data_IF_403612635313
#
_entry.id   IF_403612635313
#
_cell.length_a   1.000
_cell.length_b   1.000
_cell.length_c   1.000
_cell.angle_alpha   90.00
_cell.angle_beta   90.00
_cell.angle_gamma   90.00
#
_symmetry.space_group_name_H-M   'P 1'
#
loop_
_entity.id
_entity.type
_entity.pdbx_description
1 polymer ?
#
# COMPACT_ATOMS: atom_id res chain seq x y z
N UNK A 1 27.79 -7.47 -25.89
CA UNK A 1 26.42 -7.18 -25.82
C UNK A 1 26.32 -6.13 -24.61
N UNK A 2 25.27 -5.53 -24.77
CA UNK A 2 24.92 -4.15 -23.60
C UNK A 2 23.87 -4.65 -23.14
N UNK A 3 23.91 -5.07 -21.60
CA UNK A 3 22.32 -5.01 -20.23
C UNK A 3 22.79 -4.02 -19.89
N UNK A 4 21.95 -2.57 -19.89
CA UNK A 4 21.51 -1.67 -19.55
C UNK A 4 20.70 -2.14 -18.69
N UNK A 5 21.61 -2.07 -17.03
CA UNK A 5 21.05 -2.02 -16.00
C UNK A 5 20.10 -0.41 -15.63
N UNK A 6 19.09 -0.52 -15.90
CA UNK A 6 18.16 0.70 -15.42
C UNK A 6 18.34 1.02 -14.07
N UNK A 7 19.51 2.14 -14.08
CA UNK A 7 19.29 3.07 -12.85
C UNK A 7 18.38 4.18 -12.86
N UNK A 8 17.55 3.42 -12.17
CA UNK A 8 16.48 4.41 -11.67
C UNK A 8 17.40 5.20 -10.13
N UNK A 9 17.29 6.22 -10.47
CA UNK A 9 17.70 7.44 -9.32
C UNK A 9 16.57 7.14 -8.49
N UNK A 10 16.37 6.90 -7.04
CA UNK A 10 15.64 7.77 -5.86
C UNK A 10 15.84 8.97 -5.58
N UNK A 11 15.64 10.18 -6.26
CA UNK A 11 15.23 11.16 -6.32
C UNK A 11 13.76 11.25 -6.07
N UNK A 12 13.27 11.38 -4.53
CA UNK A 12 11.65 11.35 -3.84
C UNK A 12 11.57 11.50 -2.85
N UNK A 13 11.18 12.67 -2.28
CA UNK A 13 10.63 13.00 -0.92
C UNK A 13 9.75 11.76 -0.62
N UNK A 14 9.93 10.91 0.24
CA UNK A 14 8.73 9.60 0.76
C UNK A 14 7.73 9.45 0.17
N UNK A 15 7.94 8.16 -1.02
CA UNK A 15 7.05 7.98 -2.13
C UNK A 15 5.75 7.65 -1.63
N UNK A 16 4.66 7.46 -2.32
CA UNK A 16 3.24 7.46 -1.96
C UNK A 16 3.00 6.27 -1.16
N UNK A 17 3.29 5.47 -1.38
CA UNK A 17 3.32 4.04 -1.11
C UNK A 17 4.10 3.92 0.56
N UNK A 18 5.30 4.78 0.84
CA UNK A 18 5.82 4.47 2.06
C UNK A 18 5.03 5.23 2.76
N UNK A 19 4.22 6.70 2.45
CA UNK A 19 3.37 7.30 3.27
C UNK A 19 2.11 6.97 3.85
N UNK A 20 1.54 5.83 2.84
CA UNK A 20 0.17 5.13 3.70
C UNK A 20 0.45 3.93 4.18
N UNK A 21 1.72 3.60 3.87
CA UNK A 21 2.09 2.54 4.63
C UNK A 21 2.51 2.76 6.08
N UNK A 22 3.10 4.14 6.30
CA UNK A 22 3.52 4.82 7.46
C UNK A 22 2.53 4.88 8.15
N UNK A 23 1.07 5.11 7.78
CA UNK A 23 -0.25 5.88 8.65
C UNK A 23 -0.61 4.64 9.31
N UNK A 24 -1.03 3.51 7.93
CA UNK A 24 -1.50 2.28 8.29
C UNK A 24 -1.03 1.52 9.23
N UNK A 25 0.66 1.65 9.23
CA UNK A 25 0.87 0.89 10.59
C UNK A 25 0.77 1.54 11.45
N UNK A 26 0.65 2.98 11.78
CA UNK A 26 0.31 3.92 12.93
C UNK A 26 -1.26 3.36 13.44
N UNK A 27 -1.74 2.94 12.40
CA UNK A 27 -2.98 2.40 13.35
C UNK A 27 -3.27 0.72 13.61
N UNK A 28 -1.78 -0.08 13.71
CA UNK A 28 -2.00 -1.03 13.80
C UNK A 28 -1.76 -2.31 13.56
N UNK A 29 -1.78 -1.98 12.34
CA UNK A 29 -1.81 -2.84 10.87
C UNK A 29 -0.64 -3.32 10.08
N UNK A 30 0.32 -3.94 11.26
CA UNK A 30 1.55 -4.34 10.85
C UNK A 30 1.95 -5.49 9.46
N UNK A 31 1.08 -5.93 9.21
CA UNK A 31 0.79 -7.15 8.55
C UNK A 31 0.70 -6.84 6.88
N UNK A 32 0.06 -5.31 7.02
CA UNK A 32 -0.68 -4.74 5.54
C UNK A 32 0.70 -4.35 5.44
N UNK A 33 1.23 -4.49 3.26
CA UNK A 33 2.13 -3.99 2.61
C UNK A 33 1.16 -2.96 2.00
N UNK A 34 2.46 -2.19 1.64
CA UNK A 34 1.66 -1.12 -0.01
C UNK A 34 2.27 -1.16 -0.39
N UNK A 35 2.18 -1.38 -2.49
CA UNK A 35 3.36 -0.76 -3.05
C UNK A 35 2.37 0.17 -4.05
N UNK A 36 3.41 1.08 -4.98
CA UNK A 36 2.62 1.56 -5.93
C UNK A 36 3.42 1.90 -7.08
N UNK A 37 2.37 1.37 -8.70
CA UNK A 37 3.13 1.02 -9.86
C UNK A 37 2.70 2.22 -10.63
N UNK A 38 1.43 2.93 -10.40
CA UNK A 38 1.68 4.08 -10.89
C UNK A 38 1.12 5.20 -10.22
N UNK A 39 1.13 6.70 -10.65
CA UNK A 39 1.22 7.81 -9.72
C UNK A 39 -0.40 7.86 -9.38
N UNK A 40 -0.38 7.87 -8.08
CA UNK A 40 -2.20 8.03 -7.12
C UNK A 40 -2.77 6.91 -7.37
N UNK A 41 -2.58 5.25 -7.52
CA UNK A 41 -2.73 4.12 -7.48
C UNK A 41 -1.77 3.56 -6.37
N UNK A 42 -2.11 2.96 -5.21
CA UNK A 42 -1.87 2.68 -3.97
C UNK A 42 -2.52 0.71 -4.64
N UNK A 43 -1.88 -0.50 -3.89
CA UNK A 43 -2.17 -1.59 -4.03
C UNK A 43 -2.02 -2.07 -2.54
N UNK A 44 -3.18 -2.27 -1.55
CA UNK A 44 -3.01 -2.78 -0.59
C UNK A 44 -2.92 -4.55 -0.27
N UNK A 45 -1.94 -4.96 0.45
CA UNK A 45 -2.11 -6.35 0.34
C UNK A 45 -0.77 -6.72 1.72
N UNK A 46 -1.42 -8.29 2.31
CA UNK A 46 -1.14 -8.70 3.94
C UNK A 46 -2.55 -9.34 4.20
N UNK A 47 -2.53 -10.12 5.24
CA UNK A 47 -3.50 -10.90 6.00
C UNK A 47 -3.91 -9.80 7.01
N UNK A 48 -5.07 -10.19 7.04
CA UNK A 48 -6.02 -9.55 7.93
C UNK A 48 -7.00 -11.00 8.48
N UNK A 49 -7.29 -10.17 9.88
CA UNK A 49 -8.09 -11.19 10.32
C UNK A 49 -9.65 -10.88 10.16
N UNK A 50 -10.23 -9.86 10.23
CA UNK A 50 -11.83 -9.14 10.60
C UNK A 50 -11.77 -8.23 8.66
N UNK A 51 -12.78 -8.78 8.18
CA UNK A 51 -13.53 -7.99 7.09
C UNK A 51 -13.59 -6.05 7.83
N UNK A 52 -14.00 -5.58 8.62
CA UNK A 52 -13.83 -4.67 9.33
C UNK A 52 -12.80 -4.18 9.18
N UNK A 53 -11.19 -4.57 9.53
CA UNK A 53 -9.92 -4.35 9.64
C UNK A 53 -9.78 -3.87 8.20
N UNK A 54 -10.09 -4.76 7.52
CA UNK A 54 -9.72 -4.53 5.72
C UNK A 54 -10.83 -3.05 5.37
N UNK A 55 -12.19 -2.82 5.65
CA UNK A 55 -12.53 -1.62 5.25
C UNK A 55 -11.91 -0.78 5.97
N UNK A 56 -11.57 -0.39 6.89
CA UNK A 56 -10.57 0.45 7.84
C UNK A 56 -9.51 0.99 7.18
N UNK A 57 -8.64 -0.13 6.83
CA UNK A 57 -7.34 0.04 6.24
C UNK A 57 -7.58 0.83 5.07
N UNK A 58 -8.72 0.25 4.07
CA UNK A 58 -9.13 0.95 2.95
C UNK A 58 -9.03 2.08 2.76
N UNK A 59 -10.23 2.81 4.08
CA UNK A 59 -10.21 4.23 4.20
C UNK A 59 -9.24 4.66 4.30
N UNK A 60 -8.67 4.33 5.34
CA UNK A 60 -7.06 5.18 5.12
C UNK A 60 -6.43 5.48 4.40
N UNK A 61 -6.21 4.46 3.35
CA UNK A 61 -5.00 4.58 1.84
C UNK A 61 -6.29 5.80 1.29
N UNK A 62 -7.59 5.71 0.70
CA UNK A 62 -8.28 6.46 0.57
C UNK A 62 -8.15 7.69 0.62
N UNK A 63 -7.87 8.56 2.18
CA UNK A 63 -8.23 9.76 2.61
C UNK A 63 -6.81 10.24 2.88
N UNK A 64 -6.08 9.03 2.03
CA UNK A 64 -4.22 9.87 2.13
C UNK A 64 -4.22 11.15 1.09
N UNK A 65 -4.00 11.91 1.08
CA UNK A 65 -3.64 12.81 0.09
C UNK A 65 -2.58 12.17 -1.11
N UNK A 66 -3.08 12.61 -2.27
CA UNK A 66 -2.69 12.23 -3.88
C UNK A 66 -2.84 10.76 -3.90
N UNK A 67 -3.84 9.83 -2.92
CA UNK A 67 -4.23 8.60 -3.37
C UNK A 67 -5.33 9.10 -4.34
N UNK A 68 -5.65 8.23 -5.76
CA UNK A 68 -6.67 8.65 -6.35
C UNK A 68 -7.43 7.06 -6.69
N UNK A 69 -6.45 5.98 -6.51
CA UNK A 69 -7.10 4.71 -6.88
C UNK A 69 -6.46 4.01 -5.95
N UNK A 70 -7.71 2.71 -5.23
CA UNK A 70 -6.74 2.16 -4.14
C UNK A 70 -7.33 0.82 -4.82
N UNK A 71 -6.49 -0.29 -5.18
CA UNK A 71 -6.29 -1.62 -4.98
C UNK A 71 -6.42 -2.26 -3.56
N UNK A 72 -7.23 -3.42 -3.44
CA UNK A 72 -7.09 -4.71 -2.30
C UNK A 72 -7.32 -5.96 -2.48
N UNK A 73 -6.05 -6.50 -2.15
CA UNK A 73 -5.42 -7.90 -2.36
C UNK A 73 -5.33 -8.27 -1.40
N UNK A 74 -6.18 -7.68 0.05
CA UNK A 74 -5.82 -8.22 1.29
C UNK A 74 -6.77 -9.60 1.35
N UNK A 75 -5.64 -10.85 2.00
CA UNK A 75 -6.89 -12.28 2.35
C UNK A 75 -6.84 -12.17 3.56
N UNK A 76 -7.61 -13.08 4.04
CA UNK A 76 -8.16 -13.57 5.62
C UNK A 76 -7.59 -14.56 5.97
N UNK A 77 -7.09 -14.65 7.18
CA UNK A 77 -6.47 -15.69 7.94
C UNK A 77 -7.25 -16.67 8.24
N UNK A 78 -8.55 -16.61 8.41
CA UNK A 78 -9.62 -17.94 8.13
C UNK A 78 -10.84 -17.56 7.23
N UNK A 79 -10.90 -18.33 6.18
CA UNK A 79 -12.05 -18.76 5.00
C UNK A 79 -13.19 -18.32 6.21
N UNK A 80 -13.89 -16.96 6.14
CA UNK A 80 -15.11 -16.82 6.04
C UNK A 80 -16.41 -17.84 5.90
#
# INVERSE_FOLDING_TARGET
MKSNKSRNPPANPKSLSARVERIIKRFGFDGVHVSSDKTGQVTLSGILDEVNDRALVVAIARTTPSVTVVRCEITFSKPN
#
